data_IF_692717265666
#
_entry.id   IF_692717265666
#
_cell.length_a   1.000
_cell.length_b   1.000
_cell.length_c   1.000
_cell.angle_alpha   90.00
_cell.angle_beta   90.00
_cell.angle_gamma   90.00
#
_symmetry.space_group_name_H-M   'P 1'
#
loop_
_entity.id
_entity.type
_entity.pdbx_description
1 polymer ?
2 polymer ?
3 non-polymer ?
4 water ?
#
# COMPACT_ATOMS: atom_id res chain seq x y z
N UNK A 1 21.55 7.02 -16.05
CA UNK A 1 21.06 6.05 -17.04
C UNK A 1 20.17 6.90 -17.95
N UNK A 2 19.41 6.24 -18.78
CA UNK A 2 18.64 6.92 -19.78
C UNK A 2 17.38 7.61 -19.23
N UNK A 3 16.96 8.67 -19.92
CA UNK A 3 15.66 9.25 -19.77
C UNK A 3 14.67 8.24 -20.36
N UNK A 4 13.47 8.11 -19.76
CA UNK A 4 12.46 7.17 -20.26
C UNK A 4 11.18 7.92 -20.45
N UNK A 5 10.69 7.89 -21.68
CA UNK A 5 9.50 8.65 -22.04
C UNK A 5 8.82 7.93 -23.15
N UNK A 6 7.48 7.95 -23.11
CA UNK A 6 6.63 7.57 -24.22
C UNK A 6 5.30 8.19 -23.93
N UNK A 7 4.82 9.01 -24.89
CA UNK A 7 3.67 9.90 -24.72
C UNK A 7 2.43 9.47 -25.50
N UNK A 8 1.27 9.78 -24.94
CA UNK A 8 -0.02 9.77 -25.65
C UNK A 8 -0.65 11.11 -25.40
N UNK A 9 -1.66 11.42 -26.19
CA UNK A 9 -2.45 12.59 -25.98
C UNK A 9 -3.91 12.23 -25.86
N UNK A 10 -4.71 13.12 -25.31
CA UNK A 10 -6.16 12.82 -25.15
C UNK A 10 -7.00 14.08 -25.27
N UNK A 11 -8.00 14.01 -26.11
CA UNK A 11 -8.91 15.15 -26.38
C UNK A 11 -8.44 16.25 -27.25
N UNK A 12 -7.34 16.01 -27.97
CA UNK A 12 -6.75 17.02 -28.88
C UNK A 12 -7.34 17.01 -30.27
N UNK A 13 -7.44 18.19 -30.90
CA UNK A 13 -7.79 18.22 -32.31
C UNK A 13 -6.59 17.80 -33.12
N UNK A 14 -6.81 17.49 -34.40
CA UNK A 14 -5.65 17.20 -35.28
C UNK A 14 -4.64 18.32 -35.34
N UNK A 15 -5.06 19.58 -35.42
CA UNK A 15 -4.07 20.68 -35.37
C UNK A 15 -3.20 20.74 -34.07
N UNK A 16 -3.85 20.55 -32.92
CA UNK A 16 -3.17 20.55 -31.67
C UNK A 16 -2.20 19.32 -31.62
N UNK A 17 -2.67 18.15 -32.09
CA UNK A 17 -1.80 16.98 -32.20
C UNK A 17 -0.54 17.23 -33.02
N UNK A 18 -0.66 18.04 -34.06
CA UNK A 18 0.49 18.28 -34.89
C UNK A 18 1.53 19.14 -34.16
N UNK A 19 1.11 20.02 -33.23
CA UNK A 19 2.09 20.71 -32.36
C UNK A 19 2.76 19.70 -31.40
N UNK A 20 2.02 18.74 -30.88
CA UNK A 20 2.64 17.72 -30.09
C UNK A 20 3.67 16.95 -30.89
N UNK A 21 3.30 16.57 -32.11
CA UNK A 21 4.20 15.89 -32.99
C UNK A 21 5.48 16.67 -33.26
N UNK A 22 5.36 18.00 -33.49
CA UNK A 22 6.53 18.86 -33.74
C UNK A 22 7.44 18.89 -32.48
N UNK A 23 6.79 19.01 -31.30
CA UNK A 23 7.47 19.01 -30.03
C UNK A 23 8.17 17.67 -29.81
N UNK A 24 7.48 16.58 -30.10
CA UNK A 24 8.09 15.22 -29.96
C UNK A 24 9.26 14.95 -30.91
N UNK A 25 9.16 15.46 -32.14
CA UNK A 25 10.24 15.36 -33.07
C UNK A 25 11.43 16.17 -32.60
N UNK A 26 11.20 17.37 -32.07
CA UNK A 26 12.31 18.25 -31.65
C UNK A 26 13.09 17.64 -30.53
N UNK A 27 12.41 17.02 -29.57
CA UNK A 27 13.06 16.50 -28.40
C UNK A 27 13.27 15.01 -28.43
N UNK A 28 12.95 14.37 -29.54
CA UNK A 28 13.20 12.93 -29.72
C UNK A 28 12.36 12.01 -28.77
N UNK A 29 11.05 12.30 -28.67
CA UNK A 29 10.17 11.61 -27.73
C UNK A 29 9.21 10.71 -28.50
N UNK A 30 9.08 9.48 -28.05
CA UNK A 30 8.11 8.60 -28.70
C UNK A 30 6.69 9.12 -28.42
N UNK A 31 5.85 9.06 -29.45
CA UNK A 31 4.44 9.44 -29.39
C UNK A 31 3.66 8.36 -30.04
N UNK A 32 2.68 7.82 -29.30
CA UNK A 32 1.81 6.74 -29.78
C UNK A 32 0.36 7.12 -29.66
N UNK A 33 -0.48 6.38 -30.38
CA UNK A 33 -1.95 6.58 -30.27
C UNK A 33 -2.56 5.83 -29.06
N UNK A 34 -2.04 4.66 -28.75
CA UNK A 34 -2.65 3.89 -27.66
C UNK A 34 -1.81 3.98 -26.39
N UNK A 35 -2.49 4.03 -25.23
CA UNK A 35 -1.82 3.95 -23.92
C UNK A 35 -1.46 2.49 -23.62
N UNK A 36 -0.28 2.25 -23.07
CA UNK A 36 0.22 0.95 -22.67
C UNK A 36 0.99 1.04 -21.36
N UNK A 37 1.52 -0.08 -20.88
CA UNK A 37 2.35 -0.02 -19.68
C UNK A 37 3.65 0.76 -19.94
N UNK A 38 4.06 0.89 -21.19
CA UNK A 38 5.24 1.78 -21.52
C UNK A 38 5.00 3.27 -21.41
N UNK A 39 3.76 3.69 -21.46
CA UNK A 39 3.46 5.11 -21.48
C UNK A 39 3.88 5.78 -20.19
N UNK A 40 4.58 6.91 -20.31
CA UNK A 40 4.98 7.69 -19.14
C UNK A 40 4.23 8.98 -18.97
N UNK A 41 3.66 9.50 -20.07
CA UNK A 41 3.05 10.86 -20.12
C UNK A 41 1.74 10.77 -20.87
N UNK A 42 0.68 11.33 -20.29
CA UNK A 42 -0.62 11.55 -20.93
C UNK A 42 -0.81 13.02 -21.00
N UNK A 43 -0.91 13.60 -22.21
CA UNK A 43 -1.06 15.03 -22.45
C UNK A 43 -2.56 15.29 -22.72
N UNK A 44 -3.25 15.84 -21.74
CA UNK A 44 -4.71 16.14 -21.80
C UNK A 44 -4.96 17.51 -22.30
N UNK A 45 -6.03 17.65 -23.08
CA UNK A 45 -6.59 18.94 -23.40
C UNK A 45 -7.13 19.44 -22.07
N UNK A 46 -6.85 20.71 -21.74
CA UNK A 46 -7.43 21.34 -20.57
C UNK A 46 -7.86 22.77 -20.84
N UNK A 47 -8.62 23.33 -19.90
CA UNK A 47 -8.85 24.78 -19.88
C UNK A 47 -7.59 25.43 -19.33
N UNK A 48 -7.66 26.76 -19.13
CA UNK A 48 -6.55 27.55 -18.60
C UNK A 48 -6.19 27.26 -17.12
N UNK A 49 -7.09 26.59 -16.37
CA UNK A 49 -6.87 26.16 -14.98
C UNK A 49 -6.53 24.67 -14.87
N UNK A 50 -6.15 24.05 -15.98
CA UNK A 50 -5.68 22.70 -16.02
C UNK A 50 -6.73 21.65 -15.57
N UNK A 51 -7.96 21.88 -16.03
CA UNK A 51 -9.08 21.00 -15.80
C UNK A 51 -9.38 20.35 -17.11
N UNK A 52 -9.55 19.04 -17.08
CA UNK A 52 -9.84 18.25 -18.26
C UNK A 52 -11.17 17.52 -18.19
N UNK A 53 -11.54 16.92 -19.31
CA UNK A 53 -12.59 15.89 -19.35
C UNK A 53 -12.06 14.55 -19.08
N UNK A 54 -12.92 13.69 -18.56
CA UNK A 54 -12.50 12.36 -18.20
C UNK A 54 -12.56 11.40 -19.38
N UNK A 55 -11.40 10.95 -19.86
CA UNK A 55 -11.33 9.92 -20.95
C UNK A 55 -10.69 8.65 -20.35
N UNK A 56 -10.71 7.57 -21.11
CA UNK A 56 -10.02 6.34 -20.71
C UNK A 56 -8.49 6.55 -20.46
N UNK A 57 -7.83 7.36 -21.31
CA UNK A 57 -6.44 7.72 -21.08
C UNK A 57 -6.24 8.46 -19.77
N UNK A 58 -7.10 9.39 -19.41
CA UNK A 58 -7.02 10.05 -18.11
C UNK A 58 -7.05 9.04 -16.98
N UNK A 59 -8.04 8.17 -16.99
CA UNK A 59 -8.18 7.21 -15.90
C UNK A 59 -6.95 6.27 -15.82
N UNK A 60 -6.51 5.81 -16.97
CA UNK A 60 -5.38 4.88 -17.01
C UNK A 60 -4.06 5.57 -16.65
N UNK A 61 -3.90 6.84 -17.05
CA UNK A 61 -2.72 7.57 -16.65
C UNK A 61 -2.61 7.78 -15.14
N UNK A 62 -3.74 8.14 -14.49
CA UNK A 62 -3.78 8.27 -13.07
C UNK A 62 -3.55 6.88 -12.44
N UNK A 63 -4.27 5.85 -12.90
CA UNK A 63 -4.13 4.56 -12.34
C UNK A 63 -2.68 4.00 -12.36
N UNK A 64 -1.92 4.35 -13.37
CA UNK A 64 -0.54 3.90 -13.53
C UNK A 64 0.47 4.82 -12.85
N UNK A 65 -0.01 5.90 -12.23
CA UNK A 65 0.86 6.92 -11.60
C UNK A 65 1.77 7.59 -12.55
N UNK A 66 1.25 7.77 -13.77
CA UNK A 66 1.97 8.49 -14.84
C UNK A 66 1.92 10.02 -14.69
N UNK A 67 2.68 10.72 -15.55
CA UNK A 67 2.55 12.19 -15.67
C UNK A 67 1.30 12.43 -16.51
N UNK A 68 0.32 13.05 -15.89
CA UNK A 68 -0.90 13.48 -16.53
C UNK A 68 -0.87 15.03 -16.54
N UNK A 69 -0.50 15.58 -17.70
CA UNK A 69 -0.15 16.96 -17.85
C UNK A 69 -1.01 17.68 -18.94
N UNK A 70 -1.15 18.98 -18.74
CA UNK A 70 -1.88 19.83 -19.71
C UNK A 70 -1.11 19.89 -21.01
N UNK A 71 -1.86 20.00 -22.11
CA UNK A 71 -1.33 20.39 -23.43
C UNK A 71 -0.56 21.72 -23.40
N UNK A 72 -0.84 22.56 -22.42
CA UNK A 72 -0.11 23.84 -22.26
C UNK A 72 1.38 23.49 -22.04
N UNK A 73 1.72 22.31 -21.46
CA UNK A 73 3.13 21.87 -21.35
C UNK A 73 3.84 21.89 -22.70
N UNK A 74 3.12 21.43 -23.73
CA UNK A 74 3.67 21.38 -25.08
C UNK A 74 3.79 22.74 -25.67
N UNK A 75 2.71 23.50 -25.57
CA UNK A 75 2.70 24.80 -26.26
C UNK A 75 3.75 25.73 -25.63
N UNK A 76 3.81 25.73 -24.29
CA UNK A 76 4.78 26.56 -23.58
C UNK A 76 6.19 26.07 -23.81
N UNK A 77 6.39 24.74 -23.88
CA UNK A 77 7.71 24.27 -24.17
C UNK A 77 8.18 24.61 -25.59
N UNK A 78 7.28 24.59 -26.56
CA UNK A 78 7.63 25.06 -27.93
C UNK A 78 8.13 26.51 -27.87
N UNK A 79 7.39 27.35 -27.16
CA UNK A 79 7.68 28.81 -27.09
C UNK A 79 9.05 29.05 -26.41
N UNK A 80 9.36 28.27 -25.40
CA UNK A 80 10.59 28.40 -24.63
C UNK A 80 11.79 27.61 -25.19
N UNK A 81 11.52 26.85 -26.25
CA UNK A 81 12.50 26.08 -26.98
C UNK A 81 13.22 25.03 -26.10
N UNK A 82 12.51 24.51 -25.14
CA UNK A 82 13.08 23.45 -24.31
C UNK A 82 11.96 22.70 -23.62
N UNK A 83 12.23 21.49 -23.18
CA UNK A 83 11.20 20.73 -22.46
C UNK A 83 11.04 21.23 -21.04
N UNK A 84 9.89 21.80 -20.72
CA UNK A 84 9.69 22.37 -19.39
C UNK A 84 9.37 21.27 -18.36
N UNK A 85 9.39 21.68 -17.10
CA UNK A 85 9.15 20.71 -16.04
C UNK A 85 7.66 20.31 -15.96
N UNK A 86 7.40 19.00 -15.91
CA UNK A 86 6.03 18.48 -15.88
C UNK A 86 5.28 18.99 -14.66
N UNK A 87 6.02 19.24 -13.54
CA UNK A 87 5.29 19.57 -12.28
C UNK A 87 4.56 20.88 -12.45
N UNK A 88 5.01 21.72 -13.34
CA UNK A 88 4.39 23.05 -13.54
C UNK A 88 3.08 23.00 -14.37
N UNK A 89 2.81 21.89 -15.00
CA UNK A 89 1.69 21.69 -15.95
C UNK A 89 0.79 20.49 -15.57
N UNK A 90 0.92 19.97 -14.35
CA UNK A 90 0.21 18.73 -14.00
C UNK A 90 -1.32 19.02 -13.95
N UNK A 91 -2.14 18.10 -14.47
CA UNK A 91 -3.60 18.25 -14.44
C UNK A 91 -4.04 18.30 -12.97
N UNK A 92 -4.90 19.25 -12.67
CA UNK A 92 -5.36 19.55 -11.34
C UNK A 92 -6.70 18.96 -11.02
N UNK A 93 -7.49 18.62 -12.04
CA UNK A 93 -8.83 18.09 -11.78
C UNK A 93 -9.61 17.92 -13.04
N UNK A 94 -10.92 17.61 -12.90
CA UNK A 94 -11.69 17.32 -14.08
C UNK A 94 -13.11 17.83 -13.89
N UNK A 95 -13.87 17.84 -14.98
CA UNK A 95 -15.23 18.40 -14.98
C UNK A 95 -16.30 17.60 -14.23
N UNK A 96 -15.97 16.40 -13.76
CA UNK A 96 -16.87 15.59 -12.96
C UNK A 96 -16.58 15.58 -11.51
N UNK A 97 -15.35 15.26 -11.12
CA UNK A 97 -15.01 15.00 -9.74
C UNK A 97 -14.45 16.21 -9.01
N UNK A 98 -14.14 17.30 -9.74
CA UNK A 98 -13.72 18.52 -9.07
C UNK A 98 -12.58 19.18 -9.82
N UNK A 99 -12.54 20.52 -9.80
CA UNK A 99 -11.58 21.21 -10.57
C UNK A 99 -10.17 21.23 -9.95
N UNK A 100 -10.01 20.86 -8.66
CA UNK A 100 -8.68 20.97 -8.03
C UNK A 100 -8.43 19.84 -7.04
N UNK A 101 -8.90 18.66 -7.39
CA UNK A 101 -8.71 17.49 -6.50
C UNK A 101 -7.31 16.94 -6.37
N UNK A 102 -6.52 17.22 -7.39
CA UNK A 102 -5.09 16.81 -7.48
C UNK A 102 -4.91 15.29 -7.46
N UNK A 103 -5.90 14.57 -8.02
CA UNK A 103 -5.84 13.09 -8.25
C UNK A 103 -4.56 12.62 -8.94
N UNK A 104 -4.18 13.33 -10.02
CA UNK A 104 -2.95 12.88 -10.72
C UNK A 104 -1.67 12.92 -9.86
N UNK A 105 -1.48 14.01 -9.14
CA UNK A 105 -0.36 14.13 -8.22
C UNK A 105 -0.43 13.13 -7.09
N UNK A 106 -1.59 13.01 -6.53
CA UNK A 106 -1.84 11.97 -5.47
C UNK A 106 -1.41 10.59 -5.92
N UNK A 107 -1.88 10.16 -7.08
CA UNK A 107 -1.50 8.85 -7.62
C UNK A 107 -0.01 8.70 -7.89
N UNK A 108 0.62 9.74 -8.40
CA UNK A 108 2.02 9.66 -8.78
C UNK A 108 2.89 9.43 -7.54
N UNK A 109 2.41 9.95 -6.41
CA UNK A 109 3.09 9.88 -5.16
C UNK A 109 2.68 8.72 -4.27
N UNK A 110 1.70 7.94 -4.68
CA UNK A 110 1.06 6.95 -3.84
C UNK A 110 1.19 5.52 -4.34
N UNK A 111 2.16 5.22 -5.20
CA UNK A 111 2.24 3.91 -5.82
C UNK A 111 2.63 2.85 -4.78
N UNK A 112 3.14 3.25 -3.63
CA UNK A 112 3.37 2.34 -2.55
C UNK A 112 2.20 2.23 -1.54
N UNK A 113 1.04 2.83 -1.86
CA UNK A 113 -0.16 2.74 -1.05
C UNK A 113 -1.40 2.86 -1.95
N UNK A 114 -1.57 1.86 -2.84
CA UNK A 114 -2.57 1.91 -3.93
C UNK A 114 -4.01 1.78 -3.40
N UNK A 115 -4.92 2.54 -4.03
CA UNK A 115 -6.28 2.68 -3.46
C UNK A 115 -7.09 1.41 -3.30
N UNK A 116 -6.90 0.40 -4.15
CA UNK A 116 -7.72 -0.79 -4.07
C UNK A 116 -6.93 -1.99 -3.53
N UNK A 117 -5.77 -1.75 -2.94
CA UNK A 117 -4.99 -2.82 -2.29
C UNK A 117 -5.89 -3.53 -1.25
N UNK A 118 -5.95 -4.86 -1.35
CA UNK A 118 -6.80 -5.67 -0.50
C UNK A 118 -8.23 -5.92 -0.93
N UNK A 119 -8.59 -5.45 -2.10
CA UNK A 119 -9.88 -5.64 -2.68
C UNK A 119 -9.83 -6.63 -3.86
N UNK A 120 -10.92 -7.36 -4.02
CA UNK A 120 -11.08 -8.27 -5.16
C UNK A 120 -12.29 -7.83 -5.92
N UNK A 121 -12.13 -7.49 -7.19
CA UNK A 121 -13.17 -6.80 -7.94
C UNK A 121 -13.59 -7.66 -9.14
N UNK A 122 -14.91 -7.83 -9.30
CA UNK A 122 -15.46 -8.45 -10.51
C UNK A 122 -16.15 -7.42 -11.34
N UNK A 123 -15.66 -7.24 -12.55
CA UNK A 123 -16.30 -6.29 -13.48
C UNK A 123 -17.35 -7.05 -14.29
N UNK A 124 -18.61 -6.85 -13.94
CA UNK A 124 -19.70 -7.80 -14.23
C UNK A 124 -20.77 -7.26 -15.20
N UNK A 125 -20.94 -8.06 -16.27
CA UNK A 125 -21.87 -7.75 -17.37
C UNK A 125 -21.35 -6.77 -18.42
N UNK A 126 -22.28 -6.23 -19.21
CA UNK A 126 -21.86 -5.30 -20.28
C UNK A 126 -21.34 -3.92 -19.79
N UNK A 127 -20.32 -3.42 -20.48
CA UNK A 127 -19.89 -2.03 -20.37
C UNK A 127 -19.93 -1.28 -21.71
N UNK A 128 -20.12 0.03 -21.68
CA UNK A 128 -20.08 0.83 -22.91
C UNK A 128 -18.93 1.82 -22.89
N UNK A 129 -18.39 2.05 -24.07
CA UNK A 129 -17.33 3.00 -24.30
C UNK A 129 -16.00 2.69 -23.66
N UNK A 130 -15.89 1.49 -23.11
CA UNK A 130 -14.77 1.12 -22.26
C UNK A 130 -14.83 -0.40 -22.16
N UNK A 131 -14.02 -1.10 -22.99
CA UNK A 131 -14.07 -2.59 -22.98
C UNK A 131 -13.83 -3.18 -21.57
N UNK A 132 -14.47 -4.27 -21.22
CA UNK A 132 -14.29 -4.88 -19.89
C UNK A 132 -12.81 -5.06 -19.50
N UNK A 133 -11.97 -5.45 -20.45
CA UNK A 133 -10.56 -5.70 -20.04
C UNK A 133 -9.78 -4.43 -19.66
N UNK A 134 -10.24 -3.27 -20.14
CA UNK A 134 -9.63 -2.00 -19.81
C UNK A 134 -10.05 -1.57 -18.41
N UNK A 135 -11.31 -1.81 -18.03
CA UNK A 135 -11.74 -1.57 -16.67
C UNK A 135 -10.99 -2.53 -15.70
N UNK A 136 -10.82 -3.78 -16.12
CA UNK A 136 -10.08 -4.73 -15.33
C UNK A 136 -8.61 -4.29 -15.16
N UNK A 137 -7.97 -3.84 -16.24
CA UNK A 137 -6.60 -3.28 -16.12
C UNK A 137 -6.52 -2.11 -15.15
N UNK A 138 -7.48 -1.17 -15.27
CA UNK A 138 -7.55 0.00 -14.43
C UNK A 138 -7.52 -0.42 -12.96
N UNK A 139 -8.40 -1.37 -12.57
CA UNK A 139 -8.47 -1.69 -11.14
C UNK A 139 -7.21 -2.44 -10.66
N UNK A 140 -6.61 -3.20 -11.56
CA UNK A 140 -5.36 -3.96 -11.22
C UNK A 140 -4.22 -2.99 -11.00
N UNK A 141 -4.13 -1.98 -11.88
CA UNK A 141 -3.16 -0.93 -11.74
C UNK A 141 -3.27 -0.22 -10.39
N UNK A 142 -4.51 -0.09 -9.88
CA UNK A 142 -4.79 0.48 -8.59
C UNK A 142 -4.75 -0.52 -7.42
N UNK A 143 -4.22 -1.71 -7.66
CA UNK A 143 -3.82 -2.67 -6.65
C UNK A 143 -4.85 -3.74 -6.33
N UNK A 144 -6.00 -3.76 -7.03
CA UNK A 144 -6.97 -4.87 -6.84
C UNK A 144 -6.61 -6.14 -7.58
N UNK A 145 -7.00 -7.27 -7.01
CA UNK A 145 -7.14 -8.50 -7.75
C UNK A 145 -8.43 -8.49 -8.51
N UNK A 146 -8.37 -9.00 -9.73
CA UNK A 146 -9.54 -9.18 -10.58
C UNK A 146 -10.06 -10.58 -10.64
N UNK A 147 -11.36 -10.76 -10.45
CA UNK A 147 -12.00 -12.03 -10.74
C UNK A 147 -13.00 -11.91 -11.87
N UNK A 148 -13.13 -13.00 -12.60
CA UNK A 148 -13.89 -13.06 -13.83
C UNK A 148 -15.32 -13.57 -13.54
N UNK A 149 -15.48 -14.42 -12.54
CA UNK A 149 -16.79 -15.03 -12.25
C UNK A 149 -17.11 -14.84 -10.78
N UNK A 150 -18.38 -14.69 -10.43
CA UNK A 150 -18.74 -14.48 -9.01
C UNK A 150 -18.25 -15.58 -8.11
N UNK A 151 -18.34 -16.81 -8.60
CA UNK A 151 -18.05 -18.00 -7.82
C UNK A 151 -16.64 -17.97 -7.29
N UNK A 152 -15.73 -17.41 -8.09
CA UNK A 152 -14.32 -17.47 -7.76
C UNK A 152 -13.83 -16.30 -6.93
N UNK A 153 -14.70 -15.64 -6.17
CA UNK A 153 -14.20 -14.75 -5.08
C UNK A 153 -13.47 -15.67 -4.09
N UNK A 154 -14.10 -15.98 -2.95
CA UNK A 154 -13.43 -16.59 -1.81
C UNK A 154 -12.76 -15.46 -1.03
N UNK A 155 -12.69 -15.48 0.31
CA UNK A 155 -12.95 -16.63 1.20
C UNK A 155 -13.48 -16.11 2.56
N UNK A 156 -12.60 -15.91 3.55
CA UNK A 156 -13.04 -15.64 4.94
C UNK A 156 -12.92 -14.20 5.48
N UNK A 157 -13.76 -13.89 6.47
CA UNK A 157 -13.90 -12.53 7.09
C UNK A 157 -13.26 -11.37 6.29
N UNK A 158 -12.08 -10.85 6.65
CA UNK A 158 -11.45 -9.79 5.84
C UNK A 158 -11.25 -10.22 4.38
N UNK A 159 -11.93 -9.55 3.43
CA UNK A 159 -11.94 -9.93 1.99
C UNK A 159 -11.06 -9.09 1.05
N UNK A 160 -11.63 -8.08 0.40
CA UNK A 160 -13.04 -7.80 0.41
C UNK A 160 -13.50 -7.82 -1.01
N UNK A 161 -14.62 -8.52 -1.26
CA UNK A 161 -15.10 -8.64 -2.62
C UNK A 161 -15.98 -7.47 -2.99
N UNK A 162 -15.98 -7.09 -4.26
CA UNK A 162 -16.79 -5.98 -4.74
C UNK A 162 -17.23 -6.31 -6.19
N UNK A 163 -18.54 -6.25 -6.48
CA UNK A 163 -19.05 -6.45 -7.83
C UNK A 163 -19.36 -5.07 -8.44
N UNK A 164 -18.78 -4.77 -9.60
CA UNK A 164 -19.00 -3.57 -10.33
C UNK A 164 -19.84 -3.78 -11.57
N UNK A 165 -20.91 -2.95 -11.75
CA UNK A 165 -21.80 -3.11 -12.88
C UNK A 165 -22.12 -1.76 -13.46
N UNK A 166 -22.49 -1.74 -14.74
CA UNK A 166 -22.91 -0.52 -15.42
C UNK A 166 -24.42 -0.65 -15.74
N UNK A 167 -25.33 -0.30 -14.82
CA UNK A 167 -26.78 -0.64 -15.09
C UNK A 167 -27.28 -0.20 -16.48
N UNK A 168 -26.88 0.99 -16.95
CA UNK A 168 -27.51 1.49 -18.19
C UNK A 168 -27.03 0.85 -19.44
N UNK A 169 -25.95 0.07 -19.34
CA UNK A 169 -25.55 -0.82 -20.42
C UNK A 169 -26.43 -2.06 -20.56
N UNK A 170 -27.22 -2.39 -19.54
CA UNK A 170 -28.04 -3.63 -19.57
C UNK A 170 -29.34 -3.44 -20.37
N UNK A 174 -32.24 -5.47 -14.96
CA UNK A 174 -33.00 -6.64 -14.51
C UNK A 174 -32.08 -7.55 -13.70
N UNK A 175 -31.32 -8.40 -14.41
CA UNK A 175 -30.35 -9.31 -13.77
C UNK A 175 -29.41 -8.72 -12.70
N UNK A 176 -29.01 -7.47 -12.87
CA UNK A 176 -28.07 -6.88 -11.94
C UNK A 176 -28.71 -6.58 -10.57
N UNK A 177 -30.04 -6.71 -10.48
CA UNK A 177 -30.72 -6.62 -9.16
C UNK A 177 -30.75 -7.92 -8.36
N UNK A 178 -30.36 -9.03 -8.96
CA UNK A 178 -30.48 -10.33 -8.29
C UNK A 178 -29.14 -10.96 -7.94
N UNK A 179 -28.06 -10.20 -8.09
CA UNK A 179 -26.69 -10.65 -7.72
C UNK A 179 -26.59 -10.90 -6.21
N UNK A 180 -27.14 -9.99 -5.41
CA UNK A 180 -27.13 -10.15 -3.95
C UNK A 180 -27.79 -11.40 -3.37
N UNK A 181 -28.80 -11.92 -4.04
CA UNK A 181 -29.34 -13.21 -3.62
C UNK A 181 -28.31 -14.35 -3.77
N UNK A 182 -27.40 -14.25 -4.74
CA UNK A 182 -26.33 -15.25 -4.92
C UNK A 182 -25.14 -15.02 -3.97
N UNK A 183 -24.41 -13.91 -4.10
CA UNK A 183 -23.23 -13.72 -3.25
C UNK A 183 -23.39 -12.54 -2.29
N UNK A 184 -22.55 -12.51 -1.25
CA UNK A 184 -22.67 -11.50 -0.23
C UNK A 184 -21.91 -10.18 -0.56
N UNK A 185 -21.25 -10.14 -1.71
CA UNK A 185 -20.49 -8.95 -2.06
C UNK A 185 -21.36 -7.74 -2.37
N UNK A 186 -20.91 -6.52 -1.92
CA UNK A 186 -21.59 -5.27 -2.30
C UNK A 186 -21.55 -5.13 -3.81
N UNK A 187 -22.64 -4.63 -4.37
CA UNK A 187 -22.80 -4.44 -5.77
C UNK A 187 -22.87 -2.94 -5.96
N UNK A 188 -21.93 -2.38 -6.73
CA UNK A 188 -21.79 -0.97 -6.98
C UNK A 188 -21.77 -0.60 -8.46
N UNK A 189 -22.10 0.66 -8.76
CA UNK A 189 -21.99 1.12 -10.14
C UNK A 189 -20.52 1.34 -10.55
N UNK A 190 -20.28 1.41 -11.85
CA UNK A 190 -18.98 1.65 -12.41
C UNK A 190 -18.45 3.02 -11.94
N UNK A 191 -19.37 3.95 -11.64
CA UNK A 191 -18.95 5.28 -11.14
C UNK A 191 -18.15 5.19 -9.87
N UNK A 192 -18.37 4.14 -9.07
CA UNK A 192 -17.52 3.95 -7.87
C UNK A 192 -16.07 3.82 -8.29
N UNK A 193 -15.80 2.96 -9.28
CA UNK A 193 -14.40 2.85 -9.80
C UNK A 193 -13.88 4.12 -10.39
N UNK A 194 -14.62 4.70 -11.30
CA UNK A 194 -14.15 5.92 -12.01
C UNK A 194 -13.93 7.10 -11.07
N UNK A 195 -14.87 7.34 -10.15
CA UNK A 195 -14.72 8.40 -9.20
C UNK A 195 -13.50 8.16 -8.28
N UNK A 196 -13.38 6.92 -7.79
CA UNK A 196 -12.21 6.64 -6.95
C UNK A 196 -10.85 6.86 -7.68
N UNK A 197 -10.79 6.43 -8.93
CA UNK A 197 -9.55 6.53 -9.71
C UNK A 197 -9.26 8.00 -9.98
N UNK A 198 -10.25 8.78 -10.42
CA UNK A 198 -9.96 10.19 -10.78
C UNK A 198 -9.47 10.95 -9.55
N UNK A 199 -10.06 10.69 -8.39
CA UNK A 199 -9.69 11.33 -7.10
C UNK A 199 -8.44 10.70 -6.45
N UNK A 200 -8.02 9.54 -6.98
CA UNK A 200 -7.06 8.63 -6.39
C UNK A 200 -7.33 8.48 -4.88
N UNK A 201 -8.60 8.18 -4.57
CA UNK A 201 -9.08 7.99 -3.25
C UNK A 201 -10.22 6.98 -3.26
N UNK A 202 -10.07 5.89 -2.51
CA UNK A 202 -11.07 4.85 -2.50
C UNK A 202 -12.38 5.44 -1.87
N UNK A 203 -13.42 5.58 -2.67
CA UNK A 203 -14.65 6.15 -2.19
C UNK A 203 -15.43 5.13 -1.32
N UNK A 204 -16.19 5.67 -0.38
CA UNK A 204 -17.18 4.88 0.38
C UNK A 204 -18.18 4.27 -0.59
N UNK A 205 -18.60 3.04 -0.32
CA UNK A 205 -19.53 2.36 -1.27
C UNK A 205 -20.94 2.93 -1.26
N UNK A 206 -21.31 3.53 -0.14
CA UNK A 206 -22.72 3.75 0.22
C UNK A 206 -23.56 4.34 -0.94
N UNK A 207 -23.11 5.43 -1.55
CA UNK A 207 -23.92 6.13 -2.55
C UNK A 207 -23.91 5.42 -3.92
N UNK A 208 -23.07 4.42 -4.10
CA UNK A 208 -22.90 3.72 -5.36
C UNK A 208 -23.61 2.34 -5.32
N UNK A 209 -24.08 1.91 -4.14
CA UNK A 209 -24.70 0.61 -4.01
C UNK A 209 -25.98 0.48 -4.89
N UNK A 210 -26.08 -0.62 -5.57
CA UNK A 210 -27.22 -0.89 -6.42
C UNK A 210 -28.22 -1.74 -5.60
N UNK A 211 -29.43 -1.15 -5.34
CA UNK A 211 -30.35 -1.85 -4.48
C UNK A 211 -30.63 -3.23 -5.07
N UNK A 212 -30.55 -4.26 -4.22
CA UNK A 212 -30.73 -5.67 -4.60
C UNK A 212 -32.11 -6.17 -4.12
N UNK A 213 -32.76 -7.01 -4.92
CA UNK A 213 -33.99 -7.72 -4.52
C UNK A 213 -33.63 -8.62 -3.31
N UNK A 214 -34.38 -8.53 -2.20
CA UNK A 214 -34.17 -9.43 -1.04
C UNK A 214 -34.06 -10.89 -1.40
N UNK B 1 26.61 5.10 -5.33
CA UNK B 1 26.65 5.85 -4.06
C UNK B 1 27.23 4.92 -3.00
N UNK B 2 27.05 5.36 -1.78
CA UNK B 2 27.51 4.64 -0.63
C UNK B 2 26.70 3.41 -0.25
N UNK B 3 27.37 2.44 0.38
CA UNK B 3 26.71 1.37 1.08
C UNK B 3 26.10 2.01 2.31
N UNK B 4 24.85 1.69 2.64
CA UNK B 4 24.21 2.22 3.84
C UNK B 4 23.94 1.05 4.84
N UNK B 5 24.55 1.14 6.01
CA UNK B 5 24.39 0.14 7.09
C UNK B 5 24.44 0.75 8.44
N UNK B 6 23.61 0.20 9.33
CA UNK B 6 23.71 0.47 10.74
C UNK B 6 23.05 -0.75 11.40
N UNK B 7 23.75 -1.40 12.30
CA UNK B 7 23.30 -2.66 12.87
C UNK B 7 22.95 -2.58 14.36
N UNK B 8 21.99 -3.42 14.77
CA UNK B 8 21.75 -3.76 16.19
C UNK B 8 21.80 -5.26 16.28
N UNK B 9 21.92 -5.76 17.49
CA UNK B 9 21.84 -7.23 17.73
C UNK B 9 20.76 -7.47 18.76
N UNK B 10 20.25 -8.69 18.83
CA UNK B 10 19.12 -8.96 19.77
C UNK B 10 19.28 -10.37 20.29
N UNK B 11 19.20 -10.56 21.59
CA UNK B 11 19.27 -11.87 22.12
C UNK B 11 20.66 -12.47 22.30
N UNK B 12 21.71 -11.69 22.16
CA UNK B 12 23.06 -12.15 22.22
C UNK B 12 23.66 -11.99 23.63
N UNK B 13 24.55 -12.92 23.94
CA UNK B 13 25.35 -12.76 25.14
C UNK B 13 26.47 -11.71 24.89
N UNK B 14 27.04 -11.17 25.97
CA UNK B 14 28.18 -10.21 25.75
C UNK B 14 29.27 -10.81 24.93
N UNK B 15 29.54 -12.11 25.12
CA UNK B 15 30.62 -12.74 24.39
C UNK B 15 30.39 -12.83 22.85
N UNK B 16 29.12 -13.07 22.54
CA UNK B 16 28.68 -13.14 21.13
C UNK B 16 28.72 -11.75 20.57
N UNK B 17 28.29 -10.80 21.35
CA UNK B 17 28.38 -9.40 20.93
C UNK B 17 29.78 -9.06 20.54
N UNK B 18 30.76 -9.51 21.33
CA UNK B 18 32.15 -9.20 20.99
C UNK B 18 32.55 -9.63 19.61
N UNK B 19 32.03 -10.75 19.09
CA UNK B 19 32.31 -11.15 17.74
C UNK B 19 31.64 -10.26 16.76
N UNK B 20 30.37 -9.89 17.03
CA UNK B 20 29.76 -8.85 16.18
C UNK B 20 30.59 -7.55 16.14
N UNK B 21 31.09 -7.10 17.29
CA UNK B 21 31.94 -5.92 17.39
C UNK B 21 33.21 -6.06 16.52
N UNK B 22 33.88 -7.21 16.59
CA UNK B 22 35.04 -7.50 15.75
C UNK B 22 34.74 -7.46 14.22
N UNK B 23 33.62 -8.06 13.83
CA UNK B 23 33.11 -8.05 12.49
C UNK B 23 32.81 -6.63 12.05
N UNK B 24 32.14 -5.90 12.92
CA UNK B 24 31.79 -4.50 12.64
C UNK B 24 33.05 -3.66 12.41
N UNK B 25 34.06 -3.91 13.24
CA UNK B 25 35.31 -3.17 13.15
C UNK B 25 36.08 -3.52 11.91
N UNK B 26 36.10 -4.77 11.54
CA UNK B 26 36.77 -5.18 10.30
C UNK B 26 36.14 -4.56 9.04
N UNK B 27 34.81 -4.49 8.97
CA UNK B 27 34.14 -4.04 7.81
C UNK B 27 33.66 -2.58 7.89
N UNK B 28 34.03 -1.89 8.97
CA UNK B 28 33.66 -0.48 9.19
C UNK B 28 32.18 -0.25 9.16
N UNK B 29 31.46 -1.08 9.94
CA UNK B 29 29.98 -1.00 10.02
C UNK B 29 29.56 -0.40 11.39
N UNK B 30 28.66 0.57 11.38
CA UNK B 30 28.12 1.17 12.62
C UNK B 30 27.29 0.11 13.38
N UNK B 31 27.57 -0.04 14.68
CA UNK B 31 26.89 -0.99 15.59
C UNK B 31 26.38 -0.17 16.78
N UNK B 32 25.07 -0.19 17.00
CA UNK B 32 24.43 0.52 18.09
C UNK B 32 23.70 -0.39 19.05
N UNK B 33 23.37 0.14 20.23
CA UNK B 33 22.52 -0.60 21.22
C UNK B 33 21.04 -0.55 20.96
N UNK B 34 20.58 0.57 20.42
CA UNK B 34 19.17 0.83 20.27
C UNK B 34 18.79 0.85 18.81
N UNK B 35 17.61 0.35 18.51
CA UNK B 35 17.11 0.36 17.17
C UNK B 35 16.50 1.71 16.88
N UNK B 36 16.76 2.24 15.70
CA UNK B 36 16.18 3.48 15.24
C UNK B 36 15.80 3.45 13.80
N UNK B 37 15.24 4.56 13.30
CA UNK B 37 14.99 4.66 11.88
C UNK B 37 16.24 4.42 11.00
N UNK B 38 17.41 4.69 11.54
CA UNK B 38 18.72 4.53 10.82
C UNK B 38 19.06 3.05 10.65
N UNK B 39 18.52 2.22 11.51
CA UNK B 39 18.94 0.80 11.54
C UNK B 39 18.60 0.04 10.26
N UNK B 40 19.59 -0.67 9.63
CA UNK B 40 19.34 -1.46 8.48
C UNK B 40 19.33 -2.95 8.69
N UNK B 41 20.02 -3.32 9.75
CA UNK B 41 20.26 -4.79 10.06
C UNK B 41 19.97 -5.07 11.53
N UNK B 42 19.19 -6.15 11.81
CA UNK B 42 18.91 -6.67 13.15
C UNK B 42 19.48 -8.07 13.16
N UNK B 43 20.54 -8.29 13.93
CA UNK B 43 21.21 -9.62 13.99
C UNK B 43 20.66 -10.36 15.20
N UNK B 44 19.78 -11.33 14.95
CA UNK B 44 19.08 -12.11 15.96
C UNK B 44 19.87 -13.40 16.33
N UNK B 45 19.94 -13.71 17.62
CA UNK B 45 20.29 -15.07 18.02
C UNK B 45 19.27 -16.01 17.46
N UNK B 46 19.75 -17.10 16.89
CA UNK B 46 18.89 -18.16 16.34
C UNK B 46 19.45 -19.52 16.70
N UNK B 47 18.62 -20.52 16.53
CA UNK B 47 19.08 -21.92 16.40
C UNK B 47 19.65 -22.19 15.02
N UNK B 48 20.07 -23.44 14.77
CA UNK B 48 20.71 -23.77 13.48
C UNK B 48 19.79 -23.73 12.23
N UNK B 49 18.48 -23.66 12.48
CA UNK B 49 17.49 -23.56 11.45
C UNK B 49 16.94 -22.09 11.33
N UNK B 50 17.70 -21.16 11.87
CA UNK B 50 17.36 -19.73 11.72
C UNK B 50 16.01 -19.35 12.33
N UNK B 51 15.68 -19.96 13.49
CA UNK B 51 14.48 -19.63 14.27
C UNK B 51 14.90 -18.87 15.51
N UNK B 52 14.23 -17.76 15.79
CA UNK B 52 14.55 -16.87 16.93
C UNK B 52 13.42 -16.78 17.98
N UNK B 53 13.67 -16.08 19.09
CA UNK B 53 12.67 -15.67 20.02
C UNK B 53 12.23 -14.26 19.62
N UNK B 54 11.03 -13.92 20.00
CA UNK B 54 10.44 -12.63 19.63
C UNK B 54 10.83 -11.51 20.62
N UNK B 55 11.63 -10.52 20.18
CA UNK B 55 12.00 -9.38 20.99
C UNK B 55 11.43 -8.11 20.31
N UNK B 56 11.53 -6.99 20.98
CA UNK B 56 11.08 -5.71 20.39
C UNK B 56 11.90 -5.43 19.10
N UNK B 57 13.19 -5.68 19.13
CA UNK B 57 14.01 -5.47 17.89
C UNK B 57 13.56 -6.35 16.73
N UNK B 58 13.23 -7.63 17.01
CA UNK B 58 12.65 -8.52 15.97
C UNK B 58 11.38 -7.85 15.33
N UNK B 59 10.43 -7.42 16.18
CA UNK B 59 9.16 -6.89 15.66
C UNK B 59 9.46 -5.58 14.85
N UNK B 60 10.30 -4.70 15.42
CA UNK B 60 10.61 -3.45 14.71
C UNK B 60 11.45 -3.64 13.47
N UNK B 61 12.36 -4.60 13.47
CA UNK B 61 13.03 -4.92 12.27
C UNK B 61 12.14 -5.40 11.13
N UNK B 62 11.20 -6.30 11.41
CA UNK B 62 10.23 -6.79 10.44
C UNK B 62 9.33 -5.63 10.04
N UNK B 63 8.86 -4.90 11.04
CA UNK B 63 7.95 -3.74 10.73
C UNK B 63 8.58 -2.74 9.77
N UNK B 64 9.86 -2.52 9.94
CA UNK B 64 10.63 -1.64 9.05
C UNK B 64 11.11 -2.21 7.78
N UNK B 65 10.83 -3.48 7.47
CA UNK B 65 11.33 -4.18 6.25
C UNK B 65 12.83 -4.23 6.24
N UNK B 66 13.47 -4.30 7.42
CA UNK B 66 14.95 -4.35 7.58
C UNK B 66 15.47 -5.76 7.28
N UNK B 67 16.79 -5.89 7.23
CA UNK B 67 17.41 -7.24 7.22
C UNK B 67 17.35 -7.74 8.64
N UNK B 68 16.68 -8.87 8.82
CA UNK B 68 16.57 -9.56 10.08
C UNK B 68 17.26 -10.91 9.85
N UNK B 69 18.51 -10.97 10.30
CA UNK B 69 19.41 -12.09 9.96
C UNK B 69 19.94 -12.76 11.18
N UNK B 70 20.31 -14.04 10.99
CA UNK B 70 20.91 -14.83 12.04
C UNK B 70 22.28 -14.36 12.40
N UNK B 71 22.59 -14.41 13.69
CA UNK B 71 23.98 -14.28 14.19
C UNK B 71 24.96 -15.20 13.44
N UNK B 72 24.52 -16.29 12.81
CA UNK B 72 25.36 -17.12 11.96
C UNK B 72 25.92 -16.37 10.73
N UNK B 73 25.26 -15.28 10.30
CA UNK B 73 25.77 -14.39 9.23
C UNK B 73 27.11 -13.85 9.65
N UNK B 74 27.18 -13.39 10.89
CA UNK B 74 28.40 -12.85 11.46
C UNK B 74 29.47 -13.95 11.62
N UNK B 75 29.14 -15.06 12.31
CA UNK B 75 30.21 -16.03 12.61
C UNK B 75 30.76 -16.62 11.29
N UNK B 76 29.88 -16.84 10.33
CA UNK B 76 30.34 -17.44 9.08
C UNK B 76 31.13 -16.41 8.25
N UNK B 77 30.74 -15.10 8.28
CA UNK B 77 31.51 -14.07 7.61
C UNK B 77 32.91 -13.96 8.23
N UNK B 78 33.01 -14.05 9.57
CA UNK B 78 34.31 -13.97 10.28
C UNK B 78 35.18 -15.14 9.72
N UNK B 79 34.63 -16.32 9.67
CA UNK B 79 35.35 -17.49 9.18
C UNK B 79 35.81 -17.39 7.72
N UNK B 80 34.97 -16.89 6.84
CA UNK B 80 35.30 -16.81 5.44
C UNK B 80 36.06 -15.55 5.06
N UNK B 81 36.29 -14.74 6.08
CA UNK B 81 36.98 -13.46 5.96
C UNK B 81 36.38 -12.54 4.89
N UNK B 82 35.06 -12.53 4.79
CA UNK B 82 34.42 -11.57 3.91
C UNK B 82 33.00 -11.44 4.37
N UNK B 83 32.33 -10.34 4.04
CA UNK B 83 30.91 -10.16 4.43
C UNK B 83 30.03 -10.98 3.53
N UNK B 84 29.37 -11.96 4.07
CA UNK B 84 28.56 -12.83 3.22
C UNK B 84 27.18 -12.19 2.91
N UNK B 85 26.45 -12.85 2.04
CA UNK B 85 25.18 -12.33 1.59
C UNK B 85 24.09 -12.50 2.63
N UNK B 86 23.41 -11.39 3.00
CA UNK B 86 22.30 -11.50 4.00
C UNK B 86 21.24 -12.50 3.58
N UNK B 87 21.01 -12.67 2.27
CA UNK B 87 19.89 -13.57 1.80
C UNK B 87 20.11 -15.01 2.27
N UNK B 88 21.37 -15.37 2.47
CA UNK B 88 21.71 -16.75 2.89
C UNK B 88 21.50 -17.02 4.40
N UNK B 89 21.23 -15.97 5.15
CA UNK B 89 21.15 -15.97 6.62
C UNK B 89 19.87 -15.34 7.19
N UNK B 90 18.86 -15.11 6.34
CA UNK B 90 17.67 -14.41 6.80
C UNK B 90 16.91 -15.31 7.76
N UNK B 91 16.42 -14.68 8.84
CA UNK B 91 15.58 -15.37 9.84
C UNK B 91 14.34 -15.96 9.15
N UNK B 92 14.04 -17.22 9.43
CA UNK B 92 12.95 -17.95 8.81
C UNK B 92 11.66 -17.94 9.59
N UNK B 93 11.73 -17.74 10.91
CA UNK B 93 10.59 -17.78 11.82
C UNK B 93 10.98 -17.66 13.26
N UNK B 94 10.02 -17.97 14.16
CA UNK B 94 10.24 -17.75 15.58
C UNK B 94 9.47 -18.83 16.34
N UNK B 95 9.81 -18.90 17.61
CA UNK B 95 9.27 -20.00 18.49
C UNK B 95 7.77 -19.83 18.80
N UNK B 96 7.13 -18.72 18.47
CA UNK B 96 5.71 -18.53 18.75
C UNK B 96 4.83 -18.69 17.55
N UNK B 97 5.15 -17.98 16.45
CA UNK B 97 4.29 -17.98 15.30
C UNK B 97 4.60 -18.99 14.19
N UNK B 98 5.74 -19.70 14.27
CA UNK B 98 6.06 -20.75 13.28
C UNK B 98 7.50 -20.73 12.90
N UNK B 99 8.11 -21.91 12.72
CA UNK B 99 9.51 -21.97 12.48
C UNK B 99 9.94 -21.58 11.03
N UNK B 100 9.01 -21.52 10.09
CA UNK B 100 9.35 -21.20 8.71
C UNK B 100 8.31 -20.34 8.07
N UNK B 101 7.82 -19.33 8.81
CA UNK B 101 6.80 -18.49 8.24
C UNK B 101 7.27 -17.50 7.17
N UNK B 102 8.55 -17.19 7.23
CA UNK B 102 9.26 -16.23 6.33
C UNK B 102 8.72 -14.80 6.46
N UNK B 103 8.24 -14.39 7.67
CA UNK B 103 7.79 -13.05 7.94
C UNK B 103 8.84 -11.95 7.53
N UNK B 104 10.09 -12.15 7.89
CA UNK B 104 11.07 -11.13 7.58
C UNK B 104 11.23 -10.89 6.07
N UNK B 105 11.27 -11.98 5.30
CA UNK B 105 11.37 -11.82 3.82
C UNK B 105 10.14 -11.20 3.27
N UNK B 106 8.98 -11.68 3.73
CA UNK B 106 7.69 -11.12 3.33
C UNK B 106 7.68 -9.64 3.54
N UNK B 107 8.08 -9.14 4.71
CA UNK B 107 8.09 -7.71 5.02
C UNK B 107 9.07 -6.92 4.16
N UNK B 108 10.26 -7.46 3.97
CA UNK B 108 11.24 -6.76 3.16
C UNK B 108 10.75 -6.52 1.76
N UNK B 109 9.99 -7.49 1.25
CA UNK B 109 9.44 -7.51 -0.12
C UNK B 109 8.04 -6.80 -0.24
N UNK B 110 7.48 -6.34 0.86
CA UNK B 110 6.09 -5.82 0.94
C UNK B 110 5.94 -4.36 1.39
N UNK B 111 6.99 -3.55 1.23
CA UNK B 111 6.98 -2.17 1.72
C UNK B 111 6.06 -1.30 0.86
N UNK B 112 5.66 -1.83 -0.27
CA UNK B 112 4.68 -1.16 -1.12
C UNK B 112 3.27 -1.70 -0.88
N UNK B 113 3.05 -2.55 0.16
CA UNK B 113 1.76 -3.08 0.44
C UNK B 113 1.70 -3.48 1.92
N UNK B 114 1.80 -2.46 2.77
CA UNK B 114 1.99 -2.59 4.23
C UNK B 114 0.75 -3.21 4.88
N UNK B 115 0.94 -4.07 5.89
CA UNK B 115 -0.19 -4.88 6.41
C UNK B 115 -1.33 -4.10 7.06
N UNK B 116 -1.04 -2.93 7.64
CA UNK B 116 -1.99 -2.15 8.38
C UNK B 116 -2.42 -0.86 7.59
N UNK B 117 -2.12 -0.81 6.31
CA UNK B 117 -2.62 0.36 5.50
C UNK B 117 -4.14 0.37 5.54
N UNK B 118 -4.70 1.54 5.79
CA UNK B 118 -6.16 1.69 5.83
C UNK B 118 -6.73 1.44 7.20
N UNK B 119 -5.88 1.10 8.18
CA UNK B 119 -6.32 1.00 9.51
C UNK B 119 -5.97 2.18 10.34
N UNK B 120 -6.86 2.45 11.33
CA UNK B 120 -6.61 3.40 12.37
C UNK B 120 -6.51 2.64 13.69
N UNK B 121 -5.39 2.77 14.39
CA UNK B 121 -5.18 1.97 15.61
C UNK B 121 -4.99 2.84 16.83
N UNK B 122 -5.71 2.51 17.90
CA UNK B 122 -5.51 3.16 19.21
C UNK B 122 -4.90 2.18 20.18
N UNK B 123 -3.69 2.41 20.60
CA UNK B 123 -3.04 1.57 21.66
C UNK B 123 -3.44 2.12 23.02
N UNK B 124 -4.41 1.44 23.64
CA UNK B 124 -5.21 1.99 24.68
C UNK B 124 -4.91 1.44 26.05
N UNK B 125 -4.71 2.37 27.00
CA UNK B 125 -4.33 1.93 28.35
C UNK B 125 -2.91 1.48 28.59
N UNK B 126 -2.65 0.82 29.77
CA UNK B 126 -1.29 0.43 30.07
C UNK B 126 -0.70 -0.72 29.24
N UNK B 127 0.60 -0.69 29.03
CA UNK B 127 1.38 -1.82 28.46
C UNK B 127 2.60 -2.21 29.28
N UNK B 128 3.07 -3.45 29.21
CA UNK B 128 4.35 -3.81 29.84
C UNK B 128 5.40 -4.33 28.88
N UNK B 129 6.67 -4.13 29.28
CA UNK B 129 7.83 -4.54 28.52
C UNK B 129 8.01 -3.91 27.17
N UNK B 130 7.18 -2.94 26.87
CA UNK B 130 7.11 -2.36 25.55
C UNK B 130 6.31 -1.10 25.80
N UNK B 131 7.01 0.03 25.89
CA UNK B 131 6.31 1.31 26.04
C UNK B 131 5.29 1.56 24.92
N UNK B 132 4.16 2.19 25.25
CA UNK B 132 3.14 2.51 24.29
C UNK B 132 3.72 3.13 23.02
N UNK B 133 4.66 4.08 23.16
CA UNK B 133 5.21 4.75 21.98
C UNK B 133 5.97 3.81 20.98
N UNK B 134 6.53 2.70 21.50
CA UNK B 134 7.16 1.72 20.67
C UNK B 134 6.12 0.78 19.98
N UNK B 135 5.01 0.48 20.63
CA UNK B 135 3.89 -0.22 19.95
C UNK B 135 3.29 0.67 18.89
N UNK B 136 3.15 1.95 19.22
CA UNK B 136 2.65 2.87 18.21
C UNK B 136 3.60 2.97 17.00
N UNK B 137 4.91 3.06 17.24
CA UNK B 137 5.89 3.15 16.14
C UNK B 137 5.81 1.90 15.25
N UNK B 138 5.69 0.75 15.93
CA UNK B 138 5.52 -0.53 15.23
C UNK B 138 4.33 -0.49 14.30
N UNK B 139 3.18 -0.05 14.77
CA UNK B 139 2.02 -0.13 13.89
C UNK B 139 2.05 0.97 12.76
N UNK B 140 2.67 2.10 13.08
CA UNK B 140 2.95 3.16 12.06
C UNK B 140 3.83 2.68 10.92
N UNK B 141 4.90 1.98 11.30
CA UNK B 141 5.80 1.38 10.33
C UNK B 141 5.11 0.44 9.42
N UNK B 142 4.07 -0.26 9.96
CA UNK B 142 3.25 -1.19 9.21
C UNK B 142 2.02 -0.56 8.46
N UNK B 143 1.98 0.76 8.44
CA UNK B 143 1.11 1.52 7.55
C UNK B 143 -0.11 2.06 8.27
N UNK B 144 -0.29 1.76 9.57
CA UNK B 144 -1.45 2.26 10.29
C UNK B 144 -1.35 3.74 10.65
N UNK B 145 -2.50 4.40 10.75
CA UNK B 145 -2.58 5.70 11.42
C UNK B 145 -2.77 5.50 12.88
N UNK B 146 -1.96 6.15 13.70
CA UNK B 146 -2.11 6.05 15.16
C UNK B 146 -3.05 7.10 15.67
N UNK B 147 -3.94 6.71 16.57
CA UNK B 147 -4.95 7.54 17.18
C UNK B 147 -4.66 7.53 18.68
N UNK B 148 -4.57 8.69 19.31
CA UNK B 148 -4.33 8.75 20.76
C UNK B 148 -5.56 8.54 21.63
N UNK B 149 -6.74 8.91 21.14
CA UNK B 149 -7.97 8.90 21.94
C UNK B 149 -9.09 8.32 21.13
N UNK B 150 -10.02 7.61 21.79
CA UNK B 150 -11.10 6.92 21.08
C UNK B 150 -11.95 7.90 20.21
N UNK B 151 -12.07 9.12 20.71
CA UNK B 151 -12.89 10.13 20.04
C UNK B 151 -12.22 10.64 18.74
N UNK B 152 -10.93 10.33 18.53
CA UNK B 152 -10.26 10.75 17.30
C UNK B 152 -10.44 9.81 16.12
N UNK B 153 -11.01 8.61 16.32
CA UNK B 153 -11.26 7.77 15.16
C UNK B 153 -12.15 8.48 14.13
N UNK B 154 -11.83 8.33 12.86
CA UNK B 154 -12.66 8.87 11.73
C UNK B 154 -14.04 8.22 11.75
N UNK B 155 -15.07 8.96 11.29
CA UNK B 155 -16.43 8.44 11.07
C UNK B 155 -16.62 7.97 9.63
N UNK B 156 -17.42 6.93 9.44
CA UNK B 156 -17.70 6.48 8.08
C UNK B 156 -17.40 5.02 7.85
N UNK B 157 -18.00 4.49 6.78
CA UNK B 157 -17.87 3.09 6.45
C UNK B 157 -16.53 2.78 5.80
N UNK B 158 -15.75 3.79 5.48
CA UNK B 158 -14.43 3.52 4.89
C UNK B 158 -13.30 3.43 5.91
N UNK B 159 -13.59 3.70 7.18
CA UNK B 159 -12.54 3.63 8.22
C UNK B 159 -12.57 2.24 8.79
N UNK B 160 -11.39 1.72 9.16
CA UNK B 160 -11.37 0.51 9.94
C UNK B 160 -10.63 0.84 11.22
N UNK B 161 -11.37 1.28 12.25
CA UNK B 161 -10.70 1.52 13.52
C UNK B 161 -10.53 0.26 14.36
N UNK B 162 -9.43 0.21 15.12
CA UNK B 162 -9.07 -0.93 15.96
C UNK B 162 -8.57 -0.41 17.30
N UNK B 163 -9.08 -0.93 18.44
CA UNK B 163 -8.50 -0.62 19.76
C UNK B 163 -7.69 -1.82 20.27
N UNK B 164 -6.44 -1.57 20.58
CA UNK B 164 -5.51 -2.57 21.08
C UNK B 164 -5.26 -2.38 22.54
N UNK B 165 -5.41 -3.48 23.31
CA UNK B 165 -5.22 -3.43 24.74
C UNK B 165 -4.43 -4.66 25.20
N UNK B 166 -3.78 -4.52 26.33
CA UNK B 166 -3.03 -5.66 26.93
C UNK B 166 -3.76 -5.92 28.27
N UNK B 167 -4.70 -6.86 28.31
CA UNK B 167 -5.49 -7.02 29.56
C UNK B 167 -4.69 -7.23 30.82
N UNK B 168 -3.61 -8.02 30.79
CA UNK B 168 -2.86 -8.31 31.99
C UNK B 168 -2.01 -7.16 32.53
N UNK B 169 -1.89 -6.09 31.76
CA UNK B 169 -1.30 -4.86 32.28
C UNK B 169 -2.25 -3.97 33.13
N UNK B 170 -3.56 -4.26 33.14
CA UNK B 170 -4.62 -3.50 33.86
C UNK B 170 -4.73 -3.96 35.37
N UNK B 174 -12.47 -5.06 34.87
CA UNK B 174 -11.48 -4.14 34.37
C UNK B 174 -12.07 -3.26 33.28
N UNK B 175 -11.69 -1.98 33.26
CA UNK B 175 -12.25 -0.98 32.35
C UNK B 175 -12.18 -1.34 30.87
N UNK B 176 -11.33 -2.30 30.51
CA UNK B 176 -11.23 -2.62 29.08
C UNK B 176 -12.41 -3.40 28.55
N UNK B 177 -13.33 -3.76 29.43
CA UNK B 177 -14.59 -4.41 29.00
C UNK B 177 -15.72 -3.48 28.70
N UNK B 178 -15.49 -2.22 29.00
CA UNK B 178 -16.47 -1.13 28.75
C UNK B 178 -16.13 -0.19 27.62
N UNK B 179 -15.16 -0.52 26.79
CA UNK B 179 -14.82 0.30 25.65
C UNK B 179 -15.94 0.28 24.61
N UNK B 180 -16.59 -0.87 24.45
CA UNK B 180 -17.65 -1.02 23.48
C UNK B 180 -18.87 -0.14 23.74
N UNK B 181 -18.95 0.48 24.92
CA UNK B 181 -19.99 1.55 25.16
C UNK B 181 -19.62 3.02 24.75
N UNK B 182 -18.40 3.22 24.27
CA UNK B 182 -17.89 4.56 23.93
C UNK B 182 -17.44 4.58 22.47
N UNK B 183 -17.33 3.40 21.86
CA UNK B 183 -17.16 3.33 20.45
C UNK B 183 -17.38 1.93 19.95
N UNK B 184 -17.57 1.84 18.66
CA UNK B 184 -17.89 0.59 17.98
C UNK B 184 -16.69 -0.17 17.40
N UNK B 185 -15.49 0.33 17.68
CA UNK B 185 -14.33 -0.28 17.14
C UNK B 185 -14.13 -1.63 17.85
N UNK B 186 -13.65 -2.66 17.10
CA UNK B 186 -13.25 -3.94 17.66
C UNK B 186 -12.14 -3.71 18.65
N UNK B 187 -12.21 -4.39 19.77
CA UNK B 187 -11.22 -4.31 20.82
C UNK B 187 -10.51 -5.65 20.80
N UNK B 188 -9.19 -5.58 20.58
CA UNK B 188 -8.35 -6.76 20.50
C UNK B 188 -7.16 -6.72 21.42
N UNK B 189 -6.62 -7.91 21.75
CA UNK B 189 -5.40 -7.95 22.54
C UNK B 189 -4.16 -7.55 21.74
N UNK B 190 -3.08 -7.23 22.46
CA UNK B 190 -1.79 -6.87 21.88
C UNK B 190 -1.23 -7.96 20.99
N UNK B 191 -1.58 -9.24 21.34
CA UNK B 191 -1.14 -10.36 20.49
C UNK B 191 -1.62 -10.28 19.05
N UNK B 192 -2.77 -9.62 18.76
CA UNK B 192 -3.17 -9.39 17.39
C UNK B 192 -2.10 -8.60 16.61
N UNK B 193 -1.59 -7.58 17.23
CA UNK B 193 -0.51 -6.78 16.59
C UNK B 193 0.75 -7.64 16.47
N UNK B 194 1.20 -8.24 17.54
CA UNK B 194 2.45 -8.98 17.56
C UNK B 194 2.50 -10.14 16.58
N UNK B 195 1.42 -10.94 16.56
CA UNK B 195 1.33 -12.04 15.61
C UNK B 195 1.25 -11.54 14.16
N UNK B 196 0.50 -10.47 13.89
CA UNK B 196 0.41 -9.94 12.54
C UNK B 196 1.80 -9.44 12.03
N UNK B 197 2.56 -8.75 12.90
CA UNK B 197 3.85 -8.20 12.53
C UNK B 197 4.83 -9.32 12.30
N UNK B 198 4.88 -10.29 13.22
CA UNK B 198 5.86 -11.41 13.01
C UNK B 198 5.63 -12.18 11.70
N UNK B 199 4.38 -12.46 11.41
CA UNK B 199 3.97 -13.17 10.19
C UNK B 199 4.04 -12.28 8.96
N UNK B 200 4.10 -10.99 9.18
CA UNK B 200 3.89 -9.91 8.22
C UNK B 200 2.59 -10.20 7.40
N UNK B 201 1.54 -10.56 8.13
CA UNK B 201 0.24 -10.87 7.58
C UNK B 201 -0.81 -10.34 8.56
N UNK B 202 -1.71 -9.47 8.09
CA UNK B 202 -2.77 -8.91 8.95
C UNK B 202 -3.69 -10.08 9.36
N UNK B 203 -3.73 -10.44 10.66
CA UNK B 203 -4.51 -11.55 11.15
C UNK B 203 -6.00 -11.14 11.28
N UNK B 204 -6.85 -12.15 11.11
CA UNK B 204 -8.33 -11.99 11.37
C UNK B 204 -8.45 -11.62 12.86
N UNK B 205 -9.33 -10.68 13.13
CA UNK B 205 -9.52 -10.20 14.50
C UNK B 205 -10.16 -11.25 15.43
N UNK B 206 -10.97 -12.13 14.85
CA UNK B 206 -11.84 -13.03 15.60
C UNK B 206 -11.29 -13.60 16.88
N UNK B 207 -10.17 -14.34 16.81
CA UNK B 207 -9.63 -14.99 17.98
C UNK B 207 -8.94 -14.07 19.01
N UNK B 208 -8.85 -12.78 18.67
CA UNK B 208 -8.18 -11.83 19.54
C UNK B 208 -9.15 -10.84 20.21
N UNK B 209 -10.41 -10.95 19.85
CA UNK B 209 -11.44 -9.98 20.34
C UNK B 209 -11.62 -10.19 21.85
N UNK B 210 -11.66 -9.07 22.56
CA UNK B 210 -11.91 -8.99 23.97
C UNK B 210 -13.40 -8.77 24.18
N UNK B 211 -14.10 -9.78 24.74
CA UNK B 211 -15.56 -9.63 24.83
C UNK B 211 -15.91 -8.40 25.66
N UNK B 212 -16.82 -7.63 25.14
CA UNK B 212 -17.25 -6.40 25.76
C UNK B 212 -18.64 -6.61 26.46
N UNK B 213 -18.85 -5.83 27.49
CA UNK B 213 -20.17 -5.82 28.19
C UNK B 213 -21.17 -5.22 27.23
N UNK B 214 -22.38 -5.81 27.11
CA UNK B 214 -23.39 -5.22 26.20
C UNK B 214 -23.73 -3.80 26.65
N UNK C 1 -11.18 6.77 -33.46
CA UNK C 1 -11.87 7.96 -34.07
C UNK C 1 -11.87 9.24 -33.17
N UNK C 2 -12.81 9.27 -32.23
CA UNK C 2 -12.93 10.30 -31.21
C UNK C 2 -12.91 9.56 -29.84
N UNK C 3 -12.18 10.05 -28.86
CA UNK C 3 -12.13 9.26 -27.61
C UNK C 3 -13.37 9.60 -26.78
N UNK C 4 -14.00 8.60 -26.24
CA UNK C 4 -15.23 8.83 -25.47
C UNK C 4 -14.91 9.53 -24.17
N UNK C 5 -15.83 10.35 -23.71
CA UNK C 5 -15.76 11.08 -22.43
C UNK C 5 -16.75 10.44 -21.40
N UNK C 6 -16.40 10.51 -20.13
CA UNK C 6 -17.17 9.89 -19.04
C UNK C 6 -17.65 10.98 -18.08
N UNK C 7 -18.92 11.39 -18.34
CA UNK C 7 -19.48 12.39 -17.52
C UNK C 7 -20.11 11.67 -16.31
N UNK D 2 19.01 -7.04 30.02
CA UNK D 2 18.53 -7.93 28.94
C UNK D 2 17.14 -7.64 28.28
N UNK D 3 17.04 -7.98 26.98
CA UNK D 3 15.83 -7.62 26.20
C UNK D 3 14.67 -8.58 26.54
N UNK D 4 13.50 -8.02 26.86
CA UNK D 4 12.34 -8.90 27.09
C UNK D 4 12.01 -9.70 25.84
N UNK D 5 11.52 -10.90 26.06
CA UNK D 5 10.93 -11.75 25.01
C UNK D 5 9.40 -11.80 25.10
N UNK D 6 8.75 -12.06 23.96
CA UNK D 6 7.28 -12.01 23.88
C UNK D 6 6.82 -13.36 23.44
N UNK D 7 6.30 -14.12 24.43
CA UNK D 7 5.88 -15.51 24.17
C UNK D 7 4.47 -15.56 23.59
X LIG E 1 -4.47 11.15 -31.01
X LIG E 1 -3.74 9.91 -30.77
X LIG E 1 -5.83 11.32 -30.30
X LIG E 1 -6.45 10.08 -30.10
X LIG E 1 -5.81 11.98 -28.98
X LIG E 1 -6.58 13.18 -28.82
X LIG F 1 6.35 10.52 -10.50
X LIG F 1 7.02 11.41 -9.64
X LIG F 1 7.07 9.92 -11.69
X LIG F 1 7.08 8.51 -11.48
X LIG F 1 6.31 10.24 -12.96
X LIG F 1 5.17 9.42 -13.19
X LIG G 1 23.46 -5.46 22.65
X LIG G 1 22.98 -4.13 22.34
X LIG G 1 22.50 -6.34 23.47
X LIG G 1 21.20 -5.87 23.66
X LIG G 1 22.66 -7.84 23.11
X LIG G 1 21.59 -8.61 22.56
X LIG H 1 16.79 -4.80 3.01
X LIG H 1 16.03 -4.16 4.03
X LIG H 1 15.97 -4.64 1.74
X LIG H 1 15.98 -3.23 1.45
X LIG H 1 16.49 -5.53 0.61
X LIG H 1 15.40 -6.33 0.07
#
# INVERSE_FOLDING_TARGET
VNKRMSMVVSGLTPEEFMLVYKFARKHHITLTNLITEETTHVVMKTDAEFVCERTLKYFLGIAGGKWVVSYFWVTQSIKERKMLNEHDFEVRGDVVNGRNHQGPKRARESQDRKIFRGLEICCYGPFTNMPTDQLEWMVQLCGASVVKELSSFTLGTGVHPIVVVQPDAWTEDNGFHAIGQMCEAPVVTREWVLDSVALYQCQELDTYLIPQIP
VNKRMSMVVSGLTPEEFMLVYKFARKHHITLTNLITEETTHVVMKTDAEFVCERTLKYFLGIAGGKWVVSYFWVTQSIKERKMLNEHDFEVRGDVVNGRNHQGPKRARESQDRKIFRGLEICCYGPFTNMPTDQLEWMVQLCGASVVKELSSFTLGTGVHPIVVVQPDAWTEDNGFHAIGQMCEAPVVTREWVLDSVALYQCQELDTYLIPQIP
ACSPQFG
ACSPQFG
GOL C1 O1 C2 O2 C3 O3
GOL C1 O1 C2 O2 C3 O3
GOL C1 O1 C2 O2 C3 O3
GOL C1 O1 C2 O2 C3 O3
#
